data_IF_543450698678
#
_entry.id   IF_543450698678
#
_cell.length_a   1.000
_cell.length_b   1.000
_cell.length_c   1.000
_cell.angle_alpha   90.00
_cell.angle_beta   90.00
_cell.angle_gamma   90.00
#
_symmetry.space_group_name_H-M   'P 1'
#
loop_
_entity.id
_entity.type
_entity.pdbx_description
1 polymer ?
#
# COMPACT_ATOMS: atom_id res chain seq x y z
N UNK A 1 4.59 -9.55 6.10
CA UNK A 1 5.63 -8.40 5.82
C UNK A 1 6.16 -8.85 7.19
N UNK A 2 7.15 -9.03 7.69
CA UNK A 2 7.77 -8.73 8.86
C UNK A 2 7.82 -7.13 9.53
N UNK A 3 6.94 -6.66 10.26
CA UNK A 3 7.11 -5.25 10.59
C UNK A 3 8.10 -4.91 10.90
N UNK A 4 8.83 -6.12 12.27
CA UNK A 4 9.85 -5.60 12.73
C UNK A 4 11.05 -5.78 12.34
N UNK A 5 11.55 -6.22 10.88
CA UNK A 5 12.22 -6.50 10.26
C UNK A 5 12.42 -4.90 9.69
N UNK A 6 11.09 -4.33 9.23
CA UNK A 6 11.19 -2.96 8.46
C UNK A 6 11.53 -2.33 9.26
N UNK A 7 11.12 -1.92 10.49
CA UNK A 7 11.32 -1.20 11.58
C UNK A 7 12.90 -1.16 11.86
N UNK A 8 13.32 -1.82 12.22
CA UNK A 8 14.98 -2.03 12.12
C UNK A 8 15.46 -1.73 11.70
N UNK A 9 15.27 -1.56 9.96
CA UNK A 9 15.76 -1.02 8.92
C UNK A 9 15.56 0.39 8.88
N UNK A 10 14.68 0.40 8.79
CA UNK A 10 14.20 2.24 9.02
C UNK A 10 15.21 2.73 10.55
N UNK A 11 15.43 2.23 11.24
CA UNK A 11 15.81 2.77 12.64
C UNK A 11 17.51 2.74 12.51
N UNK A 12 17.89 1.84 11.32
CA UNK A 12 20.00 1.47 11.23
C UNK A 12 19.76 2.95 10.04
N UNK A 13 18.72 2.52 9.08
CA UNK A 13 19.30 4.07 7.52
C UNK A 13 18.94 4.93 8.67
N UNK A 14 18.05 5.36 9.82
CA UNK A 14 18.31 7.21 10.18
C UNK A 14 19.21 7.09 11.17
N UNK A 15 19.93 6.42 12.00
CA UNK A 15 21.54 6.34 12.82
C UNK A 15 22.18 6.98 11.44
N UNK A 16 22.38 5.98 10.55
CA UNK A 16 23.30 6.42 9.56
C UNK A 16 22.91 7.79 8.82
N UNK A 17 22.10 7.81 8.76
CA UNK A 17 21.93 9.29 8.15
C UNK A 17 21.94 10.52 9.36
N UNK A 18 21.78 10.33 10.46
CA UNK A 18 22.11 11.60 11.44
C UNK A 18 20.48 11.89 11.67
N UNK A 19 19.74 11.14 11.21
CA UNK A 19 18.31 11.92 11.71
C UNK A 19 17.12 10.83 12.70
N UNK A 20 16.51 12.05 13.55
CA UNK A 20 15.71 11.09 14.76
C UNK A 20 14.82 10.36 14.00
N UNK A 21 14.28 8.88 13.74
CA UNK A 21 13.49 8.23 13.61
C UNK A 21 12.70 8.17 14.93
N UNK A 22 11.38 9.01 14.09
CA UNK A 22 9.96 9.31 15.34
C UNK A 22 9.08 7.52 14.40
N UNK A 23 9.39 6.90 15.74
CA UNK A 23 8.65 5.85 14.78
C UNK A 23 7.04 5.46 14.89
N UNK A 24 6.70 5.24 13.34
CA UNK A 24 5.20 5.97 13.12
C UNK A 24 4.26 5.45 13.84
N UNK A 25 2.84 6.25 14.33
CA UNK A 25 2.10 5.50 15.01
C UNK A 25 1.69 4.82 14.08
N UNK A 26 1.00 3.62 14.22
CA UNK A 26 0.38 2.72 13.11
C UNK A 26 -0.88 3.25 13.19
N UNK A 27 -1.30 4.13 12.12
CA UNK A 27 -2.46 4.37 11.79
C UNK A 27 -3.25 3.83 11.48
N UNK A 28 -4.35 3.72 12.29
CA UNK A 28 -5.91 2.47 12.09
C UNK A 28 -5.95 3.07 10.88
N UNK A 29 -5.69 3.06 9.92
CA UNK A 29 -6.15 3.99 8.46
C UNK A 29 -5.02 2.44 7.78
N UNK A 30 -5.81 1.54 7.95
CA UNK A 30 -5.50 0.52 6.62
C UNK A 30 -6.44 1.75 5.49
N UNK A 31 -5.74 2.07 4.72
CA UNK A 31 -6.83 2.66 3.62
C UNK A 31 -7.68 1.16 3.20
N UNK A 32 -9.04 1.33 3.41
CA UNK A 32 -9.80 0.28 3.17
C UNK A 32 -9.83 -0.27 1.60
N UNK A 33 -9.48 -1.02 1.00
CA UNK A 33 -9.34 -0.94 -0.13
C UNK A 33 -10.68 -0.89 -1.23
N UNK A 34 -10.48 0.50 -1.55
CA UNK A 34 -11.70 0.66 -2.39
C UNK A 34 -11.96 -0.35 -3.71
N UNK A 35 -12.17 -1.45 -3.37
CA UNK A 35 -12.57 -2.23 -4.97
C UNK A 35 -13.88 -1.39 -5.36
N UNK A 36 -12.87 -1.07 -6.87
CA UNK A 36 -13.46 -0.08 -7.44
C UNK A 36 -14.69 -1.09 -8.04
N UNK A 37 -15.81 -0.53 -8.45
CA UNK A 37 -16.98 -1.39 -9.17
C UNK A 37 -16.76 -1.79 -10.53
N UNK A 38 -16.88 -3.26 -10.34
CA UNK A 38 -16.07 -3.94 -11.70
C UNK A 38 -16.46 -3.17 -13.02
N UNK A 39 -16.22 -3.21 -13.93
CA UNK A 39 -16.45 -2.69 -14.75
C UNK A 39 -17.42 -3.68 -15.41
N UNK A 40 -18.64 -2.41 -15.51
CA UNK A 40 -19.68 -3.67 -16.16
C UNK A 40 -19.28 -3.38 -17.58
N UNK A 41 -19.38 -4.95 -18.42
CA UNK A 41 -19.19 -4.99 -19.39
C UNK A 41 -20.08 -4.61 -20.25
N UNK A 42 -20.34 -3.24 -21.15
CA UNK A 42 -21.05 -3.41 -22.29
C UNK A 42 -20.73 -4.56 -23.46
N UNK A 43 -22.13 -4.63 -23.52
CA UNK A 43 -22.78 -5.55 -24.39
C UNK A 43 -21.81 -5.18 -25.69
N UNK A 44 -20.94 -6.38 -26.50
CA UNK A 44 -19.71 -5.76 -27.75
C UNK A 44 -21.20 -6.60 -28.67
N UNK A 45 -22.17 -5.96 -29.52
CA UNK A 45 -22.51 -6.17 -30.19
C UNK A 45 -22.15 -7.24 -31.36
N UNK A 46 -22.97 -8.46 -31.22
CA UNK A 46 -22.55 -9.30 -32.58
C UNK A 46 -22.49 -8.46 -34.11
N UNK A 47 -21.18 -8.51 -34.58
CA UNK A 47 -21.57 -8.29 -36.26
C UNK A 47 -21.20 -9.49 -36.57
N UNK A 48 -22.45 -10.22 -37.66
CA UNK A 48 -22.85 -11.01 -38.35
C UNK A 48 -21.36 -11.26 -39.52
N UNK A 49 -20.41 -12.57 -40.22
CA UNK A 49 -19.84 -11.94 -40.75
C UNK A 49 -20.65 -12.49 -42.38
#
# INVERSE_FOLDING_TARGET
>A
GDVAATERELQYTSEVLGLKYDKPQAADSTPKPQLKPKPVQKEVADIAL
#
